data_IF_272868866922
#
_entry.id   IF_272868866922
#
_cell.length_a   1.000
_cell.length_b   1.000
_cell.length_c   1.000
_cell.angle_alpha   90.00
_cell.angle_beta   90.00
_cell.angle_gamma   90.00
#
_symmetry.space_group_name_H-M   'P 1'
#
loop_
_entity.id
_entity.type
_entity.pdbx_description
1 polymer ?
#
# COMPACT_ATOMS: atom_id res chain seq x y z
N UNK A 1 -13.59 -4.66 -12.37
CA UNK A 1 -11.80 -4.30 -12.80
C UNK A 1 -12.27 -3.80 -13.95
N UNK A 2 -11.09 -2.80 -14.01
CA UNK A 2 -11.23 -1.79 -14.89
C UNK A 2 -10.64 -2.05 -16.41
N UNK A 3 -9.74 -3.32 -16.40
CA UNK A 3 -9.32 -3.93 -17.53
C UNK A 3 -9.30 -5.46 -17.13
N UNK A 4 -9.54 -6.70 -17.72
CA UNK A 4 -9.54 -7.73 -17.15
C UNK A 4 -7.87 -8.57 -17.36
N UNK A 5 -6.82 -8.10 -17.96
CA UNK A 5 -5.94 -8.06 -18.26
C UNK A 5 -4.92 -7.93 -16.71
N UNK A 6 -5.58 -6.85 -15.95
CA UNK A 6 -4.73 -6.76 -14.95
C UNK A 6 -4.90 -7.72 -13.94
N UNK A 7 -5.48 -8.71 -13.71
CA UNK A 7 -5.97 -10.00 -13.16
C UNK A 7 -4.46 -10.47 -13.23
N UNK A 8 -3.10 -10.71 -13.94
CA UNK A 8 -2.30 -10.88 -14.32
C UNK A 8 -0.87 -10.45 -13.63
N UNK A 9 -0.87 -9.20 -13.63
CA UNK A 9 -0.18 -8.35 -13.25
C UNK A 9 -0.39 -8.04 -11.74
N UNK A 10 -1.47 -7.00 -11.61
CA UNK A 10 -1.99 -6.65 -10.42
C UNK A 10 -3.31 -7.34 -9.83
N UNK A 11 -3.11 -8.72 -9.28
CA UNK A 11 -4.15 -9.63 -9.22
C UNK A 11 -4.44 -8.93 -7.69
N UNK A 12 -4.02 -8.65 -6.50
CA UNK A 12 -4.07 -7.82 -5.07
C UNK A 12 -3.89 -6.62 -5.12
N UNK A 13 -4.56 -6.09 -5.94
CA UNK A 13 -4.89 -3.93 -6.24
C UNK A 13 -6.45 -3.58 -5.49
N UNK A 14 -6.26 -2.75 -4.71
CA UNK A 14 -7.38 -2.71 -3.41
C UNK A 14 -8.14 -2.34 -4.62
N UNK A 15 -8.31 -1.98 -5.68
CA UNK A 15 -8.98 -0.82 -6.58
C UNK A 15 -9.95 -2.30 -7.80
N UNK A 16 -9.42 -3.68 -7.56
CA UNK A 16 -9.85 -4.44 -8.01
C UNK A 16 -11.20 -5.18 -7.41
N UNK A 17 -11.35 -4.67 -6.01
CA UNK A 17 -12.42 -4.94 -5.12
C UNK A 17 -13.12 -4.11 -4.81
N UNK A 18 -14.53 -4.09 -4.95
CA UNK A 18 -15.97 -3.05 -5.06
C UNK A 18 -15.93 -2.59 -3.79
N UNK A 19 -15.91 -1.39 -3.60
CA UNK A 19 -16.10 -0.94 -2.29
C UNK A 19 -17.61 -0.89 -2.05
N UNK A 20 -17.82 -0.43 -0.64
CA UNK A 20 -19.10 -0.06 0.18
C UNK A 20 -19.39 1.39 -0.75
N UNK A 21 -18.83 2.35 -0.40
CA UNK A 21 -18.78 3.42 -1.09
C UNK A 21 -17.89 3.93 -2.53
N UNK A 22 -18.15 4.32 -3.51
CA UNK A 22 -17.48 4.47 -4.71
C UNK A 22 -17.36 6.51 -4.39
N UNK A 23 -16.03 6.37 -4.40
CA UNK A 23 -15.86 7.86 -4.25
C UNK A 23 -15.20 8.54 -5.44
N UNK A 24 -15.71 7.74 -6.70
CA UNK A 24 -15.21 7.83 -8.09
C UNK A 24 -13.55 8.40 -8.27
N UNK A 25 -13.09 7.09 -7.80
CA UNK A 25 -11.61 6.86 -7.93
C UNK A 25 -11.39 6.84 -9.27
N UNK A 26 -12.41 6.43 -9.94
CA UNK A 26 -12.17 6.07 -11.51
C UNK A 26 -13.00 7.49 -12.32
N UNK A 27 -12.90 8.68 -12.36
CA UNK A 27 -13.76 9.23 -12.93
C UNK A 27 -14.01 9.19 -14.06
N UNK A 28 -15.54 9.82 -14.56
CA UNK A 28 -16.31 10.32 -15.71
C UNK A 28 -15.61 11.37 -16.51
N UNK A 29 -15.66 11.01 -18.31
CA UNK A 29 -15.22 12.40 -19.15
C UNK A 29 -16.06 13.27 -18.32
N UNK A 30 -17.49 13.46 -17.90
CA UNK A 30 -18.10 14.78 -17.51
C UNK A 30 -17.75 14.96 -16.13
N UNK A 31 -17.41 14.07 -15.53
CA UNK A 31 -16.87 14.58 -14.05
C UNK A 31 -15.30 15.10 -14.34
N UNK A 32 -14.53 14.89 -15.30
CA UNK A 32 -13.13 15.36 -15.40
C UNK A 32 -13.44 16.85 -16.05
N UNK A 33 -14.29 17.10 -16.89
CA UNK A 33 -14.83 18.16 -17.24
C UNK A 33 -15.27 20.00 -16.22
N UNK A 34 -16.56 18.60 -15.33
CA UNK A 34 -16.76 19.57 -14.72
C UNK A 34 -15.40 19.89 -13.37
N UNK A 35 -14.33 19.69 -13.04
CA UNK A 35 -12.96 19.65 -12.47
C UNK A 35 -12.70 20.41 -13.41
N UNK A 36 -12.80 20.24 -14.45
CA UNK A 36 -11.50 21.32 -15.10
C UNK A 36 -10.22 20.55 -15.45
N UNK A 37 -10.40 19.37 -15.62
CA UNK A 37 -9.34 18.45 -15.65
C UNK A 37 -9.09 17.88 -17.58
N UNK A 38 -8.55 18.56 -18.36
CA UNK A 38 -8.12 18.02 -19.50
C UNK A 38 -7.15 16.32 -19.18
N UNK A 39 -8.49 15.21 -19.80
CA UNK A 39 -7.79 13.81 -19.66
C UNK A 39 -8.95 13.84 -21.20
N UNK A 40 -8.05 13.54 -22.22
CA UNK A 40 -8.69 12.75 -23.86
C UNK A 40 -8.37 11.52 -23.57
N UNK A 41 -9.78 11.02 -24.19
CA UNK A 41 -9.66 9.39 -24.92
C UNK A 41 -8.68 9.29 -25.55
N UNK A 42 -7.96 8.06 -25.66
CA UNK A 42 -6.66 7.59 -25.93
C UNK A 42 -7.49 6.61 -27.28
N UNK A 43 -7.64 7.45 -28.66
CA UNK A 43 -8.31 6.99 -30.09
C UNK A 43 -7.60 5.81 -30.55
N UNK A 44 -6.60 4.65 -30.02
CA UNK A 44 -5.80 3.99 -30.16
C UNK A 44 -6.82 2.88 -29.73
N UNK A 45 -7.64 2.76 -28.60
CA UNK A 45 -8.31 1.35 -28.45
C UNK A 45 -9.92 1.74 -29.86
N UNK A 46 -10.32 0.40 -29.67
CA UNK A 46 -11.41 0.44 -30.67
C UNK A 46 -12.40 0.56 -29.94
N UNK A 47 -12.80 -0.18 -28.80
CA UNK A 47 -14.05 0.03 -28.41
C UNK A 47 -14.44 0.99 -27.12
N UNK A 48 -15.62 1.99 -27.60
CA UNK A 48 -15.45 3.14 -27.10
C UNK A 48 -15.47 2.83 -24.91
N UNK A 49 -15.84 1.67 -24.72
CA UNK A 49 -15.66 1.14 -23.49
C UNK A 49 -14.43 1.46 -22.71
N UNK A 50 -13.43 0.70 -23.46
CA UNK A 50 -12.09 0.63 -23.39
C UNK A 50 -11.41 2.18 -23.26
N UNK A 51 -12.00 2.78 -23.94
CA UNK A 51 -11.30 4.93 -24.43
C UNK A 51 -12.42 5.12 -23.03
N UNK A 52 -12.99 5.01 -22.32
CA UNK A 52 -13.70 5.82 -21.12
C UNK A 52 -12.93 5.10 -20.21
N UNK A 53 -12.53 3.73 -19.71
CA UNK A 53 -11.85 2.91 -19.23
C UNK A 53 -10.36 3.47 -18.82
N UNK A 54 -9.85 3.61 -19.90
CA UNK A 54 -8.60 4.50 -19.93
C UNK A 54 -8.35 5.95 -19.82
N UNK A 55 -9.28 6.38 -20.04
CA UNK A 55 -9.55 7.61 -19.18
C UNK A 55 -9.62 7.90 -17.82
N UNK A 56 -10.99 7.11 -17.27
CA UNK A 56 -10.49 6.87 -16.07
C UNK A 56 -9.27 6.36 -15.13
N UNK A 57 -8.69 5.53 -16.14
CA UNK A 57 -7.27 4.85 -15.15
C UNK A 57 -6.00 6.17 -15.39
N UNK A 58 -6.36 6.80 -16.58
CA UNK A 58 -5.24 7.89 -16.59
C UNK A 58 -5.68 8.77 -15.64
N UNK A 59 -6.63 9.58 -15.46
CA UNK A 59 -6.74 10.66 -14.80
C UNK A 59 -6.42 9.87 -13.08
N UNK A 60 -6.55 8.63 -12.95
CA UNK A 60 -6.54 8.23 -11.93
C UNK A 60 -4.88 7.98 -11.43
N UNK A 61 -4.04 7.57 -12.32
CA UNK A 61 -2.82 7.78 -12.12
C UNK A 61 -2.38 9.10 -11.86
N UNK A 62 -2.55 10.17 -12.83
CA UNK A 62 -2.35 11.34 -12.46
C UNK A 62 -2.42 11.92 -11.84
N UNK A 63 -3.21 11.49 -10.19
CA UNK A 63 -3.36 11.69 -9.51
C UNK A 63 -4.88 12.47 -9.08
N UNK A 64 -6.28 11.77 -9.75
CA UNK A 64 -7.61 12.75 -9.51
C UNK A 64 -7.40 12.39 -8.37
N UNK A 65 -8.36 13.14 -7.39
CA UNK A 65 -8.88 13.13 -6.21
C UNK A 65 -10.38 13.68 -6.47
N UNK A 66 -11.16 12.81 -6.15
CA UNK A 66 -12.97 13.73 -5.99
C UNK A 66 -13.26 14.49 -5.33
N UNK A 67 -13.73 15.75 -5.39
CA UNK A 67 -14.03 16.84 -4.32
C UNK A 67 -15.24 16.50 -3.89
N UNK A 68 -16.34 15.68 -4.76
CA UNK A 68 -18.00 14.84 -4.27
C UNK A 68 -18.19 13.83 -4.07
N UNK A 69 -18.84 13.26 -2.84
CA UNK A 69 -19.43 11.90 -3.09
C UNK A 69 -20.06 11.17 -4.44
N UNK A 70 -19.89 11.72 -5.57
CA UNK A 70 -20.82 11.12 -6.98
C UNK A 70 -19.84 9.69 -6.71
N UNK A 71 -20.64 8.95 -7.89
CA UNK A 71 -20.14 7.69 -8.40
C UNK A 71 -19.40 8.09 -9.44
N UNK A 72 -18.51 7.30 -9.46
CA UNK A 72 -17.51 7.45 -11.02
C UNK A 72 -17.81 6.12 -11.60
N UNK A 73 -16.81 6.00 -13.13
CA UNK A 73 -17.17 4.82 -13.91
C UNK A 73 -17.42 3.63 -13.45
N UNK A 74 -18.91 3.31 -13.40
CA UNK A 74 -19.16 1.44 -13.14
C UNK A 74 -17.94 0.57 -13.95
N UNK A 75 -17.14 0.35 -13.32
CA UNK A 75 -15.72 -0.81 -13.91
C UNK A 75 -16.12 -1.92 -13.55
N UNK A 76 -17.11 -2.51 -12.43
CA UNK A 76 -17.53 -3.45 -12.04
C UNK A 76 -18.97 -4.76 -13.19
N UNK A 77 -19.01 -3.57 -13.72
CA UNK A 77 -19.91 -4.35 -15.26
C UNK A 77 -19.15 -5.49 -15.52
N UNK A 78 -19.82 -6.48 -15.71
CA UNK A 78 -18.94 -7.53 -16.78
C UNK A 78 -18.95 -7.12 -18.19
N UNK A 79 -18.03 -6.57 -18.58
CA UNK A 79 -17.83 -5.93 -20.05
C UNK A 79 -16.88 -6.77 -21.16
N UNK A 80 -16.83 -7.17 -21.94
CA UNK A 80 -16.15 -7.91 -22.90
C UNK A 80 -15.15 -7.11 -23.70
N UNK A 81 -14.32 -6.52 -22.94
CA UNK A 81 -13.39 -5.50 -23.59
C UNK A 81 -12.50 -6.60 -24.52
N UNK A 82 -12.26 -5.93 -26.19
CA UNK A 82 -11.21 -6.65 -26.91
C UNK A 82 -9.87 -7.11 -26.19
N UNK A 83 -9.53 -8.42 -26.64
CA UNK A 83 -7.90 -8.43 -26.88
C UNK A 83 -7.14 -7.30 -27.04
N UNK A 84 -7.52 -6.96 -28.01
CA UNK A 84 -6.43 -5.57 -28.45
C UNK A 84 -6.55 -4.37 -27.71
N UNK A 85 -7.54 -3.87 -27.50
CA UNK A 85 -7.84 -2.78 -26.09
C UNK A 85 -6.97 -3.07 -24.79
N UNK A 86 -7.15 -5.08 -24.62
CA UNK A 86 -6.34 -5.08 -23.56
C UNK A 86 -5.07 -5.37 -23.23
N UNK A 87 -4.12 -5.34 -24.69
CA UNK A 87 -2.81 -5.09 -25.03
C UNK A 87 -2.52 -3.77 -25.48
N UNK A 88 -3.37 -2.67 -25.77
CA UNK A 88 -2.96 -1.34 -25.82
C UNK A 88 -2.95 -0.81 -24.24
N UNK A 89 -3.62 -1.28 -23.69
CA UNK A 89 -3.57 -0.79 -21.80
C UNK A 89 -2.26 -1.36 -21.29
N UNK A 90 -2.00 -2.62 -21.77
CA UNK A 90 -0.67 -3.12 -21.04
C UNK A 90 0.18 -2.44 -21.75
N UNK A 91 0.28 -2.11 -22.67
CA UNK A 91 1.94 -1.17 -23.41
C UNK A 91 1.67 -0.18 -23.10
N UNK A 92 0.91 0.30 -22.60
CA UNK A 92 0.29 2.00 -22.26
C UNK A 92 0.89 1.95 -20.91
N UNK A 93 0.67 1.21 -19.91
CA UNK A 93 0.54 1.57 -18.70
C UNK A 93 2.07 0.40 -17.98
N UNK A 94 2.45 -0.70 -18.73
CA UNK A 94 3.06 -1.43 -17.93
C UNK A 94 4.29 -1.70 -18.65
N UNK A 95 5.60 -1.88 -18.18
CA UNK A 95 6.51 -2.56 -19.08
C UNK A 95 6.75 -3.50 -19.77
N UNK A 96 7.60 -3.62 -20.91
CA UNK A 96 6.97 -4.79 -21.82
C UNK A 96 7.63 -5.92 -21.61
N UNK A 97 8.65 -6.45 -20.49
CA UNK A 97 8.57 -7.20 -20.31
C UNK A 97 7.33 -8.03 -19.64
N UNK A 98 6.54 -7.49 -19.03
CA UNK A 98 5.26 -7.83 -17.89
C UNK A 98 4.44 -7.79 -18.99
N UNK A 99 3.89 -7.44 -20.04
CA UNK A 99 3.11 -7.41 -21.15
C UNK A 99 3.52 -8.86 -21.93
N UNK A 100 4.73 -9.12 -22.51
CA UNK A 100 4.97 -10.40 -22.44
C UNK A 100 4.89 -11.59 -21.76
N UNK A 101 5.20 -11.38 -20.21
CA UNK A 101 4.65 -12.35 -19.43
C UNK A 101 3.05 -12.54 -19.30
N UNK A 102 1.93 -11.34 -19.83
CA UNK A 102 0.74 -11.74 -19.65
C UNK A 102 0.62 -12.91 -21.23
N UNK A 103 1.26 -12.39 -22.53
CA UNK A 103 1.32 -13.14 -23.60
C UNK A 103 1.43 -14.88 -23.52
N UNK A 104 2.52 -14.82 -22.39
CA UNK A 104 2.96 -16.34 -22.22
C UNK A 104 2.04 -16.99 -21.44
N UNK A 105 1.49 -16.69 -20.49
CA UNK A 105 0.44 -17.10 -19.46
C UNK A 105 -0.58 -17.50 -20.23
N UNK A 106 -1.46 -16.25 -21.26
CA UNK A 106 -2.77 -16.48 -22.23
C UNK A 106 -2.16 -17.83 -23.19
N UNK A 107 -1.20 -17.62 -23.65
CA UNK A 107 -0.93 -19.19 -24.72
C UNK A 107 -0.90 -20.37 -23.97
N UNK A 108 -0.59 -20.01 -22.81
CA UNK A 108 -0.03 -21.58 -21.93
C UNK A 108 -1.37 -22.18 -21.58
N UNK A 109 -2.71 -21.09 -21.30
CA UNK A 109 -3.82 -21.30 -20.70
C UNK A 109 -4.66 -21.72 -21.83
N UNK A 110 -4.02 -21.75 -23.01
CA UNK A 110 -5.18 -22.17 -24.51
C UNK A 110 -6.25 -21.08 -24.23
N UNK A 111 -6.32 -20.01 -23.86
CA UNK A 111 -7.49 -19.09 -24.01
C UNK A 111 -7.91 -18.85 -25.37
N UNK A 112 -7.13 -17.94 -25.98
CA UNK A 112 -7.33 -17.88 -27.47
C UNK A 112 -5.55 -17.91 -28.00
N UNK A 113 -4.66 -18.05 -28.27
CA UNK A 113 -3.80 -18.18 -28.44
C UNK A 113 -2.69 -17.19 -29.86
N UNK A 114 -4.02 -17.62 -31.00
CA UNK A 114 -4.39 -16.76 -32.23
C UNK A 114 -4.92 -15.22 -32.06
N UNK A 115 -5.31 -15.33 -31.32
CA UNK A 115 -6.02 -13.73 -31.29
C UNK A 115 -4.89 -13.11 -30.59
N UNK A 116 -4.69 -13.74 -29.23
CA UNK A 116 -3.40 -13.36 -28.27
C UNK A 116 -2.19 -13.06 -29.42
N UNK A 117 -2.06 -13.66 -30.16
CA UNK A 117 -0.56 -13.36 -30.46
C UNK A 117 -0.56 -11.95 -31.94
N UNK A 118 -1.81 -12.49 -32.59
CA UNK A 118 -2.05 -10.90 -33.47
C UNK A 118 -2.44 -9.71 -32.85
N UNK A 119 -3.15 -9.95 -31.67
CA UNK A 119 -3.50 -8.50 -30.82
C UNK A 119 -1.81 -7.86 -30.54
N UNK A 120 -0.62 -8.74 -29.90
CA UNK A 120 -0.10 -8.85 -28.92
C UNK A 120 1.35 -7.69 -29.98
N UNK A 121 1.16 -8.17 -31.06
CA UNK A 121 2.04 -7.93 -32.52
C UNK A 121 1.08 -6.74 -32.94
N UNK A 122 0.03 -6.67 -33.10
CA UNK A 122 -0.79 -5.20 -33.25
C UNK A 122 -0.90 -4.04 -32.48
N UNK A 123 -0.41 -3.83 -31.80
CA UNK A 123 -0.36 -3.46 -30.70
C UNK A 123 1.16 -2.97 -30.09
N UNK A 124 2.64 -3.18 -31.10
CA UNK A 124 3.96 -3.26 -30.76
C UNK A 124 4.08 -2.01 -30.73
N UNK A 125 3.14 -0.96 -31.26
CA UNK A 125 3.68 0.37 -31.53
C UNK A 125 3.46 1.52 -30.59
N UNK A 126 2.72 1.05 -29.67
CA UNK A 126 2.55 1.73 -28.36
C UNK A 126 3.55 1.78 -28.00
N UNK A 127 3.66 2.80 -27.23
CA UNK A 127 4.64 3.17 -26.12
C UNK A 127 4.17 3.24 -24.91
N UNK A 128 5.02 2.45 -23.77
CA UNK A 128 4.28 3.29 -22.46
C UNK A 128 4.56 4.84 -22.16
N UNK A 129 3.19 5.24 -21.20
CA UNK A 129 3.37 6.68 -20.56
C UNK A 129 3.82 6.97 -19.22
N UNK A 130 4.40 7.54 -18.78
CA UNK A 130 4.77 8.18 -17.81
C UNK A 130 4.03 9.08 -17.30
N UNK A 131 3.20 9.10 -16.32
CA UNK A 131 1.23 9.60 -16.00
C UNK A 131 2.55 10.71 -14.86
N UNK A 132 3.89 10.84 -14.38
CA UNK A 132 4.86 11.79 -13.56
C UNK A 132 5.01 12.77 -14.05
N UNK A 133 4.91 12.87 -15.29
CA UNK A 133 5.04 14.02 -16.10
C UNK A 133 4.01 15.08 -16.49
N UNK A 134 2.55 14.31 -15.81
CA UNK A 134 1.69 15.72 -16.56
C UNK A 134 0.66 14.88 -15.08
N UNK A 135 0.66 15.75 -14.17
CA UNK A 135 0.08 15.43 -12.78
C UNK A 135 -0.82 16.05 -12.34
N UNK A 136 -2.22 16.03 -12.02
CA UNK A 136 -3.36 16.75 -11.99
C UNK A 136 -2.84 17.61 -10.49
N UNK A 137 -2.09 18.97 -10.58
CA UNK A 137 -1.83 19.69 -9.53
C UNK A 137 -2.95 20.41 -8.50
N UNK A 138 -3.04 20.10 -7.35
CA UNK A 138 -3.90 21.00 -6.49
C UNK A 138 -3.47 22.08 -5.88
N UNK A 139 -3.71 22.91 -6.97
CA UNK A 139 -2.65 24.46 -6.64
C UNK A 139 -3.36 25.18 -5.16
N UNK A 140 -4.85 24.90 -4.77
CA UNK A 140 -5.20 25.53 -4.18
C UNK A 140 -4.39 24.71 -2.50
N UNK A 141 -4.09 23.73 -2.66
CA UNK A 141 -3.53 22.90 -1.43
C UNK A 141 -2.51 23.99 -0.86
N UNK A 142 -1.86 24.78 -0.95
CA UNK A 142 -0.88 25.05 -0.69
C UNK A 142 -1.45 26.70 0.44
N UNK A 143 -2.19 27.30 -0.57
CA UNK A 143 -2.77 28.23 0.44
C UNK A 143 -4.05 28.49 1.27
N UNK A 144 -4.63 26.68 1.22
CA UNK A 144 -6.09 26.87 2.12
C UNK A 144 -5.70 26.54 3.27
N UNK A 145 -6.42 27.38 4.16
CA UNK A 145 -7.16 27.95 4.96
C UNK A 145 -7.61 26.63 5.51
N UNK A 146 -7.36 25.66 6.54
CA UNK A 146 -7.79 24.40 7.03
C UNK A 146 -8.45 24.49 8.20
N UNK A 147 -10.31 24.63 8.11
CA UNK A 147 -10.59 24.98 9.37
C UNK A 147 -11.06 23.53 10.30
N UNK A 148 -10.30 22.55 10.33
CA UNK A 148 -9.94 21.43 10.64
C UNK A 148 -8.63 21.86 11.89
N UNK A 149 -7.94 22.48 11.05
CA UNK A 149 -6.55 22.70 11.99
C UNK A 149 -6.97 23.81 12.81
N UNK A 150 -7.66 24.83 12.34
CA UNK A 150 -7.72 25.84 13.57
C UNK A 150 -8.91 25.55 14.25
N UNK A 151 -9.47 24.45 14.68
CA UNK A 151 -10.09 24.06 15.55
C UNK A 151 -9.71 23.06 16.29
N UNK A 152 -8.96 22.91 16.58
CA UNK A 152 -6.99 22.07 17.25
C UNK A 152 -8.22 20.73 17.50
N UNK A 153 -8.17 19.71 16.68
CA UNK A 153 -8.37 18.35 17.19
C UNK A 153 -7.23 17.67 17.80
N UNK A 154 -7.68 17.13 19.18
CA UNK A 154 -6.59 15.74 19.44
C UNK A 154 -5.97 14.62 19.14
N UNK A 155 -4.56 14.77 18.64
CA UNK A 155 -4.27 13.68 17.91
C UNK A 155 -3.37 12.77 18.49
N UNK A 156 -3.67 11.44 18.90
CA UNK A 156 -2.58 10.41 19.65
C UNK A 156 -1.39 9.72 18.15
N UNK A 157 -0.61 10.29 18.67
CA UNK A 157 0.57 9.67 18.25
C UNK A 157 1.51 8.29 18.66
N UNK A 158 1.26 7.67 17.61
CA UNK A 158 1.25 6.06 18.70
C UNK A 158 3.07 5.39 17.78
N UNK A 159 3.07 4.93 18.84
CA UNK A 159 4.47 4.11 18.51
C UNK A 159 5.27 3.38 18.96
N UNK A 160 4.94 2.10 18.27
CA UNK A 160 5.92 0.74 18.67
C UNK A 160 7.11 0.83 18.70
N UNK A 161 7.61 0.28 19.75
CA UNK A 161 9.69 0.60 19.54
C UNK A 161 9.76 -0.92 20.69
N UNK A 162 11.09 -1.54 19.58
CA UNK A 162 11.37 -2.38 20.19
C UNK A 162 12.91 -2.52 19.99
N UNK A 163 13.90 -2.45 20.99
CA UNK A 163 15.87 -2.37 20.99
C UNK A 163 16.44 -0.91 19.96
N UNK A 164 15.13 -0.10 20.06
CA UNK A 164 15.93 1.08 19.63
C UNK A 164 15.69 2.45 20.30
N UNK A 165 16.02 2.57 21.20
CA UNK A 165 16.14 4.11 22.08
C UNK A 165 16.87 4.88 21.20
N UNK A 166 18.20 4.64 20.65
CA UNK A 166 18.98 5.40 20.09
C UNK A 166 18.21 6.52 18.81
N UNK A 167 17.21 5.59 18.14
CA UNK A 167 16.48 6.26 17.16
C UNK A 167 15.21 6.69 17.59
N UNK A 168 14.65 6.01 18.54
CA UNK A 168 13.30 6.79 19.21
C UNK A 168 13.71 8.29 19.80
N UNK A 169 15.21 8.13 20.35
CA UNK A 169 15.99 9.85 20.86
C UNK A 169 15.09 10.91 19.75
N UNK A 170 15.67 10.44 18.44
CA UNK A 170 15.51 11.57 17.49
C UNK A 170 13.99 11.92 17.02
N UNK A 171 13.09 10.54 16.75
CA UNK A 171 11.57 10.45 16.84
C UNK A 171 11.09 11.51 17.66
N UNK A 172 11.56 11.50 19.34
CA UNK A 172 10.54 11.71 20.48
C UNK A 172 11.81 13.72 20.51
N UNK A 173 12.57 14.31 19.93
CA UNK A 173 12.82 15.33 19.22
C UNK A 173 12.24 16.10 18.34
N UNK A 174 11.75 14.95 17.54
CA UNK A 174 11.25 15.89 16.16
C UNK A 174 9.92 15.94 16.12
N UNK A 175 8.94 15.42 17.13
CA UNK A 175 7.72 15.37 17.61
C UNK A 175 7.72 16.81 19.10
N UNK A 176 8.86 17.14 19.58
CA UNK A 176 9.05 18.14 20.45
C UNK A 176 8.96 19.32 19.27
N UNK A 177 9.58 19.12 18.42
CA UNK A 177 9.74 20.46 17.66
C UNK A 177 8.73 20.78 16.48
N UNK A 178 7.36 19.47 16.51
CA UNK A 178 6.06 20.19 15.90
C UNK A 178 5.29 21.30 16.03
N UNK A 179 4.74 21.98 15.21
CA UNK A 179 4.28 23.04 14.91
C UNK A 179 2.88 22.93 15.74
N UNK A 180 2.26 22.07 15.39
CA UNK A 180 1.26 21.75 15.81
C UNK A 180 1.16 20.95 17.58
N UNK A 181 0.39 21.40 18.46
CA UNK A 181 0.79 21.20 19.88
C UNK A 181 -0.09 20.21 20.82
N UNK A 182 -1.64 20.59 19.88
CA UNK A 182 -2.61 20.01 20.84
C UNK A 182 -2.39 18.16 20.55
N UNK A 183 -1.39 17.10 20.93
CA UNK A 183 -1.37 16.03 20.79
C UNK A 183 -0.77 14.96 22.05
N UNK A 184 -0.77 14.09 22.26
CA UNK A 184 -0.07 13.33 23.06
C UNK A 184 0.95 12.02 22.39
N UNK A 185 1.81 11.62 22.86
CA UNK A 185 2.40 10.90 22.53
C UNK A 185 1.98 9.17 23.09
N UNK A 186 1.99 8.21 22.78
CA UNK A 186 1.82 6.81 22.97
C UNK A 186 3.16 5.74 22.54
N UNK A 187 3.78 5.57 23.63
CA UNK A 187 4.95 4.55 23.11
C UNK A 187 4.74 2.96 23.59
N UNK A 188 4.70 2.10 23.32
CA UNK A 188 4.46 1.02 23.73
C UNK A 188 6.04 -0.07 23.48
N UNK A 189 6.46 -0.27 24.48
CA UNK A 189 8.35 -0.24 24.38
C UNK A 189 8.29 -2.00 24.32
N UNK A 190 8.63 -3.28 24.00
CA UNK A 190 8.96 -4.30 23.64
C UNK A 190 10.35 -5.02 24.61
N UNK A 191 11.49 -3.82 24.39
CA UNK A 191 12.58 -4.25 24.80
C UNK A 191 12.59 -4.86 26.27
N UNK A 192 13.39 -5.74 26.05
CA UNK A 192 13.52 -6.46 27.50
C UNK A 192 14.25 -5.88 28.69
N UNK A 193 15.19 -5.33 28.17
CA UNK A 193 15.62 -4.30 29.00
C UNK A 193 15.55 -2.99 28.95
N UNK A 194 13.92 -3.05 29.61
CA UNK A 194 12.89 -1.60 29.67
C UNK A 194 13.78 -0.41 30.40
N UNK A 195 13.63 0.45 29.74
CA UNK A 195 14.13 1.58 30.51
C UNK A 195 13.57 2.98 31.35
N UNK A 196 13.07 2.81 32.21
CA UNK A 196 11.56 4.08 32.26
C UNK A 196 12.58 5.43 32.40
N UNK A 197 13.42 5.46 32.46
CA UNK A 197 14.07 6.85 32.66
C UNK A 197 14.54 7.58 31.03
N UNK A 198 14.54 6.85 30.38
CA UNK A 198 14.90 7.25 28.87
C UNK A 198 13.28 7.68 28.70
N UNK A 199 12.72 7.81 29.09
CA UNK A 199 10.72 8.58 28.96
C UNK A 199 10.45 9.84 29.49
N UNK A 200 11.31 10.14 30.81
CA UNK A 200 11.63 11.35 31.19
C UNK A 200 11.97 12.56 30.65
N UNK A 201 11.07 13.69 31.49
CA UNK A 201 12.56 14.82 31.04
C UNK A 201 11.94 15.34 29.54
N UNK A 202 11.35 14.73 28.59
CA UNK A 202 10.54 15.04 27.03
C UNK A 202 9.68 16.00 27.63
N UNK A 203 9.53 17.15 26.79
CA UNK A 203 8.63 18.36 26.51
C UNK A 203 7.34 18.19 25.25
N UNK A 204 7.11 16.91 26.35
CA UNK A 204 5.83 15.96 25.35
C UNK A 204 4.62 15.63 26.50
N UNK A 205 3.22 15.11 26.12
CA UNK A 205 2.34 14.70 26.63
C UNK A 205 2.48 13.01 26.31
N UNK A 206 3.64 12.82 27.08
CA UNK A 206 4.08 11.32 27.15
C UNK A 206 3.27 10.61 27.80
N UNK A 207 2.91 9.37 27.45
CA UNK A 207 2.69 7.81 27.98
C UNK A 207 3.32 7.05 27.46
N UNK A 208 3.59 5.62 28.51
CA UNK A 208 4.35 4.57 27.35
C UNK A 208 4.21 3.88 28.90
N UNK A 209 4.48 2.23 28.20
CA UNK A 209 4.62 0.80 29.10
C UNK A 209 5.35 -0.41 28.32
N UNK A 210 5.45 -1.14 29.34
CA UNK A 210 6.29 -1.96 28.50
C UNK A 210 5.55 -3.67 28.44
N UNK A 211 5.12 -3.45 27.00
CA UNK A 211 4.74 -4.48 26.60
C UNK A 211 5.57 -6.30 26.43
N UNK A 212 5.23 -7.23 27.08
CA UNK A 212 6.59 -8.54 27.46
C UNK A 212 5.89 -8.99 26.33
N UNK A 213 5.43 -9.46 25.56
CA UNK A 213 4.75 -10.28 24.10
C UNK A 213 5.73 -8.90 22.70
N UNK A 214 6.32 -9.58 22.20
CA UNK A 214 7.28 -8.60 20.92
C UNK A 214 5.69 -9.58 19.47
N UNK A 215 4.82 -7.95 19.84
CA UNK A 215 3.95 -8.35 18.98
C UNK A 215 3.33 -6.74 17.91
N UNK A 216 3.78 -7.20 16.84
CA UNK A 216 3.26 -5.58 16.24
C UNK A 216 2.00 -4.75 16.33
N UNK A 217 1.50 -5.23 15.87
CA UNK A 217 -0.71 -5.07 15.85
C UNK A 217 -0.91 -4.99 17.23
N UNK A 218 -0.88 -6.13 18.03
CA UNK A 218 -0.87 -5.88 19.95
C UNK A 218 -0.63 -4.66 20.22
N UNK A 219 0.97 -4.12 20.12
CA UNK A 219 1.17 -2.91 20.54
C UNK A 219 0.50 -2.15 19.99
N UNK A 220 0.34 -1.52 18.58
CA UNK A 220 -0.74 -0.44 18.11
C UNK A 220 -1.87 -0.75 18.72
N UNK A 221 -2.61 -2.29 19.07
CA UNK A 221 -3.98 -1.85 19.64
C UNK A 221 -4.06 -1.37 20.79
N UNK A 222 -3.54 -1.63 21.88
CA UNK A 222 -3.16 -1.76 23.14
C UNK A 222 -3.00 -0.02 23.29
N UNK A 223 -1.84 0.75 21.91
CA UNK A 223 -1.99 2.24 22.24
C UNK A 223 -3.24 2.61 21.19
N UNK A 224 -4.07 2.35 20.17
CA UNK A 224 -4.87 2.93 20.15
C UNK A 224 -6.43 2.64 20.34
N UNK A 225 -6.47 1.73 21.81
CA UNK A 225 -7.49 1.75 22.79
C UNK A 225 -7.36 2.78 23.52
N UNK A 226 -6.33 3.15 23.97
CA UNK A 226 -5.52 4.03 25.20
C UNK A 226 -5.57 5.61 24.62
N UNK A 227 -5.78 5.70 23.58
CA UNK A 227 -5.49 6.92 22.94
C UNK A 227 -6.49 8.05 22.92
N UNK A 228 -6.10 9.27 23.34
CA UNK A 228 -8.00 9.94 23.91
C UNK A 228 -7.96 10.90 22.27
N UNK A 229 -6.80 11.05 21.68
CA UNK A 229 -7.30 11.76 20.09
C UNK A 229 -8.49 11.66 19.47
N UNK A 230 -8.76 12.26 18.42
CA UNK A 230 -9.99 12.38 17.46
C UNK A 230 -9.52 11.33 16.56
N UNK A 231 -7.97 11.74 16.11
CA UNK A 231 -7.20 11.39 15.26
C UNK A 231 -5.93 10.50 15.70
N UNK A 232 -5.53 9.39 15.05
CA UNK A 232 -4.78 8.47 15.97
C UNK A 232 -3.61 8.80 14.53
N UNK A 233 -2.60 9.16 14.85
CA UNK A 233 -0.81 9.39 14.00
C UNK A 233 -0.02 7.90 14.04
N UNK A 234 0.11 6.89 13.23
CA UNK A 234 0.74 5.51 13.50
C UNK A 234 1.75 6.16 12.86
N UNK A 235 3.70 6.14 13.94
CA UNK A 235 4.58 6.50 13.14
C UNK A 235 5.60 5.06 13.94
N UNK A 236 6.84 5.07 13.54
CA UNK A 236 7.54 3.82 13.15
C UNK A 236 8.72 5.16 14.03
N UNK A 237 9.44 4.46 15.25
CA UNK A 237 10.30 4.15 15.91
C UNK A 237 12.10 4.90 15.00
N UNK A 238 11.95 4.93 14.03
CA UNK A 238 13.36 4.82 12.61
C UNK A 238 13.30 5.69 11.99
N UNK A 239 12.05 6.82 12.03
CA UNK A 239 11.80 8.09 11.22
C UNK A 239 12.14 9.25 11.90
N UNK A 240 12.42 9.92 11.11
CA UNK A 240 13.02 11.54 10.93
C UNK A 240 11.49 12.11 10.00
N UNK A 241 11.06 13.16 10.72
CA UNK A 241 10.16 14.09 10.35
C UNK A 241 10.10 16.20 9.96
N UNK A 242 9.68 16.56 9.45
CA UNK A 242 9.52 17.86 9.61
C UNK A 242 8.79 18.15 10.14
N UNK A 243 8.79 19.99 11.18
CA UNK A 243 8.41 20.18 12.05
C UNK A 243 7.07 20.74 11.58
N UNK A 244 6.19 20.54 10.59
CA UNK A 244 5.09 20.86 9.59
C UNK A 244 3.99 19.42 9.62
N UNK A 245 4.60 18.27 9.92
CA UNK A 245 3.98 16.89 9.62
C UNK A 245 2.53 16.71 10.48
N UNK A 246 2.77 16.99 10.95
CA UNK A 246 1.01 16.74 11.97
C UNK A 246 -0.25 17.39 11.10
N UNK A 247 0.44 19.25 10.71
CA UNK A 247 -0.10 19.98 10.06
C UNK A 247 -0.69 19.84 8.75
N UNK A 248 0.47 19.15 7.80
CA UNK A 248 0.29 18.26 6.90
C UNK A 248 -0.25 17.15 6.88
N UNK A 249 -0.55 16.64 7.57
CA UNK A 249 -1.62 15.49 7.77
C UNK A 249 -2.88 16.21 7.94
N UNK A 250 -3.02 16.77 9.05
CA UNK A 250 -4.33 17.41 9.31
C UNK A 250 -4.97 18.21 8.05
N UNK A 251 -3.98 18.83 7.35
CA UNK A 251 -4.55 19.54 6.16
C UNK A 251 -5.34 19.13 5.16
N UNK A 252 -4.40 17.82 4.63
CA UNK A 252 -4.94 16.95 3.87
C UNK A 252 -6.26 16.22 4.16
N UNK A 253 -6.50 15.77 5.46
CA UNK A 253 -8.02 15.32 5.72
C UNK A 253 -9.18 16.35 5.60
N UNK A 254 -8.82 16.96 6.03
CA UNK A 254 -9.86 18.44 5.43
C UNK A 254 -9.67 19.15 4.11
N UNK A 255 -8.71 19.28 3.22
CA UNK A 255 -8.57 19.53 2.01
C UNK A 255 -9.37 18.63 1.03
N UNK A 256 -9.08 17.53 0.95
CA UNK A 256 -9.81 16.52 0.58
C UNK A 256 -11.28 16.06 0.51
N UNK A 257 -11.85 15.75 2.19
CA UNK A 257 -12.43 15.42 2.42
C UNK A 257 -12.31 13.95 2.66
N UNK A 258 -10.92 13.88 3.54
CA UNK A 258 -10.22 12.15 3.67
C UNK A 258 -10.63 11.84 5.11
N UNK A 259 -10.65 10.04 5.12
CA UNK A 259 -10.75 10.01 6.36
C UNK A 259 -9.33 9.00 6.35
N UNK A 260 -8.39 8.72 5.61
CA UNK A 260 -7.28 8.98 6.14
C UNK A 260 -5.64 9.62 5.39
N UNK A 261 -5.40 10.31 5.64
CA UNK A 261 -3.59 10.69 5.04
C UNK A 261 -2.57 10.16 5.27
N UNK A 262 -1.90 9.31 3.93
CA UNK A 262 -0.84 8.41 4.14
C UNK A 262 0.24 9.49 3.35
N UNK A 263 1.27 9.81 4.64
CA UNK A 263 2.13 10.25 4.05
C UNK A 263 3.44 9.25 3.02
N UNK A 264 4.09 9.96 2.79
CA UNK A 264 5.05 9.14 1.82
C UNK A 264 6.52 9.22 2.51
N UNK A 265 7.34 8.15 2.19
CA UNK A 265 8.30 7.53 2.94
C UNK A 265 9.21 7.32 2.13
N UNK A 266 10.49 7.88 2.40
CA UNK A 266 12.15 8.14 1.82
C UNK A 266 13.01 7.29 2.33
N UNK A 267 13.54 6.39 1.60
CA UNK A 267 14.28 5.90 2.05
C UNK A 267 15.57 6.46 2.08
N UNK A 268 16.26 6.23 3.04
CA UNK A 268 17.69 6.32 3.16
C UNK A 268 18.30 5.33 2.21
N UNK A 269 18.04 3.85 2.22
CA UNK A 269 18.87 3.07 1.35
C UNK A 269 17.95 2.25 0.46
N UNK A 270 17.98 1.63 -0.38
CA UNK A 270 17.47 0.54 -1.61
C UNK A 270 17.56 1.01 -2.81
N UNK A 271 16.22 1.22 -3.59
CA UNK A 271 15.28 1.56 -4.21
C UNK A 271 15.26 3.01 -4.57
N UNK A 272 14.90 3.20 -5.37
CA UNK A 272 14.53 4.91 -5.71
C UNK A 272 13.44 5.35 -5.50
N UNK A 273 12.84 6.21 -4.78
CA UNK A 273 11.88 7.05 -4.55
C UNK A 273 10.56 6.69 -5.71
N UNK A 274 9.78 6.08 -5.55
CA UNK A 274 8.42 6.26 -6.41
C UNK A 274 8.14 7.02 -7.04
N UNK A 275 7.84 7.78 -8.35
CA UNK A 275 7.80 9.00 -8.80
C UNK A 275 5.80 9.34 -8.65
N UNK A 276 5.37 8.95 -7.83
CA UNK A 276 4.33 8.83 -7.57
C UNK A 276 3.61 9.71 -6.03
N UNK A 277 5.13 9.47 -5.41
CA UNK A 277 5.09 10.15 -4.10
C UNK A 277 5.15 11.72 -3.75
N UNK A 278 5.68 12.20 -5.56
CA UNK A 278 5.60 13.45 -5.45
C UNK A 278 4.35 14.32 -5.83
N UNK A 279 3.01 13.65 -5.63
CA UNK A 279 1.88 14.17 -5.91
C UNK A 279 0.46 13.80 -5.15
N UNK A 280 0.08 14.19 -4.59
CA UNK A 280 -1.65 14.06 -4.38
C UNK A 280 -1.81 12.58 -4.83
N UNK A 281 -2.75 11.91 -4.68
CA UNK A 281 -3.42 10.46 -5.46
C UNK A 281 -3.95 9.78 -4.17
N UNK A 282 -5.00 8.75 -4.95
CA UNK A 282 -5.64 7.67 -4.05
C UNK A 282 -4.43 6.80 -3.74
N UNK A 283 -4.28 6.55 -2.31
CA UNK A 283 -2.77 5.45 -1.66
C UNK A 283 -3.51 4.05 -2.19
N UNK A 284 -2.65 3.40 -2.41
CA UNK A 284 -3.05 1.79 -3.36
C UNK A 284 -2.05 1.28 -2.39
N UNK A 285 -1.68 1.83 -0.82
CA UNK A 285 -1.35 0.71 -0.14
C UNK A 285 -1.22 2.23 1.41
N UNK A 286 -1.61 1.26 2.50
CA UNK A 286 -1.17 2.02 3.90
C UNK A 286 -0.13 2.06 4.57
N UNK A 287 0.72 2.89 5.07
CA UNK A 287 1.72 2.89 5.69
C UNK A 287 1.87 3.10 7.17
N UNK A 288 1.38 2.24 7.91
CA UNK A 288 1.28 2.71 9.30
C UNK A 288 2.73 2.60 10.05
N UNK A 289 3.81 3.43 9.25
CA UNK A 289 4.66 4.25 10.16
C UNK A 289 4.57 5.86 10.01
N UNK A 290 3.66 6.11 8.72
CA UNK A 290 3.04 7.30 8.26
C UNK A 290 1.82 7.96 7.43
N UNK A 291 0.79 7.55 8.91
CA UNK A 291 -0.61 7.64 8.53
C UNK A 291 -1.38 8.39 9.59
N UNK A 292 -1.94 9.03 9.48
CA UNK A 292 -3.01 9.39 10.25
C UNK A 292 -4.59 9.17 9.74
N UNK A 293 -5.35 8.75 10.93
CA UNK A 293 -6.24 8.78 10.48
C UNK A 293 -8.08 8.90 11.24
N UNK A 294 -8.54 8.89 11.19
CA UNK A 294 -9.72 8.95 11.81
C UNK A 294 -10.08 8.31 13.26
N UNK A 295 -10.10 8.64 14.37
CA UNK A 295 -10.36 7.65 15.55
C UNK A 295 -11.70 6.58 15.00
N UNK A 296 -12.59 7.11 14.08
CA UNK A 296 -13.88 6.44 14.36
C UNK A 296 -13.88 5.42 13.27
N UNK A 297 -12.70 5.36 12.51
CA UNK A 297 -12.11 4.33 11.81
C UNK A 297 -12.33 2.92 12.43
N UNK A 298 -11.29 2.89 13.81
CA UNK A 298 -11.13 2.01 14.44
C UNK A 298 -12.77 1.31 15.07
N UNK A 299 -13.67 2.23 15.34
CA UNK A 299 -14.54 1.97 16.41
C UNK A 299 -15.36 0.69 14.87
N UNK A 300 -15.25 1.39 13.46
CA UNK A 300 -16.48 1.04 12.94
C UNK A 300 -15.73 -0.65 12.00
N UNK A 301 -14.72 -0.47 11.95
CA UNK A 301 -14.17 -2.01 11.57
C UNK A 301 -13.14 -2.57 12.16
N UNK A 302 -13.09 -1.85 13.53
CA UNK A 302 -12.25 -2.93 14.31
C UNK A 302 -10.18 -2.53 14.13
N UNK A 303 -9.78 -3.02 15.17
CA UNK A 303 -8.53 -2.45 15.11
C UNK A 303 -7.49 -3.67 14.53
N UNK A 304 -5.88 -4.11 14.33
CA UNK A 304 -5.36 -4.09 13.47
C UNK A 304 -5.21 -6.60 13.77
N UNK A 305 -5.61 -6.89 12.42
CA UNK A 305 -5.27 -8.28 12.34
C UNK A 305 -4.68 -8.98 12.59
N UNK A 306 -4.21 -9.36 14.18
CA UNK A 306 -3.06 -10.26 14.93
C UNK A 306 -2.80 -11.53 14.38
N UNK A 307 -3.62 -11.85 13.14
CA UNK A 307 -3.15 -13.29 12.12
C UNK A 307 -1.27 -12.32 11.13
N UNK A 308 -1.61 -11.43 11.16
CA UNK A 308 -0.49 -10.72 10.68
C UNK A 308 0.81 -10.43 11.39
N UNK A 309 0.60 -10.85 13.08
CA UNK A 309 1.84 -10.52 13.37
C UNK A 309 3.21 -11.71 13.41
N UNK A 310 4.65 -11.17 13.48
CA UNK A 310 5.67 -11.50 12.99
C UNK A 310 5.95 -11.83 11.78
N UNK A 311 4.76 -11.38 11.13
CA UNK A 311 4.36 -11.61 9.11
C UNK A 311 4.78 -10.29 8.95
N UNK A 312 4.18 -10.64 7.12
CA UNK A 312 3.79 -9.26 6.29
C UNK A 312 2.66 -9.03 5.71
N UNK A 313 1.99 -7.84 5.47
CA UNK A 313 0.89 -7.70 5.37
C UNK A 313 0.03 -6.68 6.29
N UNK A 314 0.33 -6.79 7.36
CA UNK A 314 -1.03 -6.05 8.50
C UNK A 314 -1.26 -4.34 8.04
N UNK A 315 -0.48 -4.02 7.39
CA UNK A 315 -0.19 -2.75 7.03
C UNK A 315 -1.64 -2.79 5.81
N UNK A 316 -1.19 -3.60 4.58
CA UNK A 316 -1.85 -3.98 3.65
C UNK A 316 -3.10 -4.37 3.59
N UNK A 317 -3.57 -5.53 4.87
CA UNK A 317 -4.72 -5.70 5.15
C UNK A 317 -5.84 -4.63 5.86
N UNK A 318 -5.32 -3.70 6.73
CA UNK A 318 -5.96 -2.56 7.58
C UNK A 318 -6.53 -1.53 5.91
N UNK A 319 -5.25 -1.22 5.58
CA UNK A 319 -5.34 -0.22 4.11
C UNK A 319 -6.68 -0.77 3.31
N UNK A 320 -6.47 -2.35 2.94
CA UNK A 320 -7.66 -3.01 1.69
C UNK A 320 -8.82 -2.74 3.39
N UNK A 321 -8.91 -3.29 3.98
CA UNK A 321 -10.25 -3.27 4.54
C UNK A 321 -11.11 -2.01 4.76
N UNK A 322 -9.98 -1.10 5.23
CA UNK A 322 -10.68 0.53 5.17
C UNK A 322 -11.13 0.61 4.26
N UNK A 323 -10.22 0.32 2.94
CA UNK A 323 -11.00 1.11 1.35
C UNK A 323 -12.24 -0.04 1.13
N UNK A 324 -12.08 -1.28 1.52
CA UNK A 324 -13.63 -2.29 1.25
C UNK A 324 -14.91 -1.51 1.75
N UNK A 325 -14.63 -0.83 3.28
CA UNK A 325 -15.68 0.08 4.13
C UNK A 325 -15.74 1.24 3.41
N UNK A 326 -14.90 1.67 2.20
CA UNK A 326 -15.23 3.04 1.79
C UNK A 326 -15.14 4.40 2.35
N UNK A 327 -13.62 4.28 3.10
CA UNK A 327 -12.92 5.52 3.83
C UNK A 327 -12.05 5.70 2.64
N UNK A 328 -12.17 7.14 2.45
CA UNK A 328 -11.32 7.93 1.52
C UNK A 328 -9.56 8.28 1.85
N UNK A 329 -8.53 7.02 1.38
CA UNK A 329 -7.53 7.44 1.50
C UNK A 329 -6.50 7.73 0.68
N UNK A 330 -5.84 8.81 1.15
CA UNK A 330 -4.96 10.05 0.12
C UNK A 330 -3.37 9.92 0.31
N UNK A 331 -2.53 9.58 -0.58
CA UNK A 331 -1.12 9.94 -0.50
C UNK A 331 -0.83 10.98 -0.24
N UNK A 332 0.31 11.44 0.70
CA UNK A 332 0.18 12.36 1.11
C UNK A 332 2.15 12.83 0.53
N UNK A 333 2.11 13.73 -0.32
CA UNK A 333 3.78 14.16 -0.90
C UNK A 333 4.22 15.27 0.18
N UNK A 334 3.21 15.79 0.90
CA UNK A 334 3.68 16.82 2.09
C UNK A 334 3.91 16.57 3.79
N UNK A 335 3.12 15.61 3.73
CA UNK A 335 3.64 14.71 5.36
C UNK A 335 5.06 13.61 4.69
N UNK A 336 5.66 13.98 4.98
CA UNK A 336 7.00 12.98 4.26
C UNK A 336 7.71 12.45 5.45
N UNK A 337 8.45 11.35 5.55
CA UNK A 337 8.86 11.12 6.96
C UNK A 337 10.00 10.15 5.93
N UNK A 338 11.72 10.50 6.57
CA UNK A 338 12.94 9.85 6.31
C UNK A 338 12.98 8.51 7.05
N UNK A 339 12.41 7.23 6.09
CA UNK A 339 12.58 6.18 7.29
C UNK A 339 14.04 5.58 7.03
N UNK A 340 14.85 5.44 8.09
CA UNK A 340 16.62 5.35 8.24
C UNK A 340 16.88 4.00 7.93
N UNK A 341 15.48 3.14 7.98
CA UNK A 341 15.34 1.22 7.84
C UNK A 341 16.93 0.89 8.21
N UNK A 342 16.86 0.71 9.49
CA UNK A 342 18.08 0.42 10.34
C UNK A 342 17.99 -0.99 10.59
N UNK A 343 19.06 -1.78 10.83
CA UNK A 343 19.44 -2.92 9.98
C UNK A 343 19.20 -4.07 11.51
N UNK A 344 18.96 -3.50 13.05
CA UNK A 344 18.92 -3.92 13.71
C UNK A 344 17.77 -3.54 14.88
N UNK A 345 17.55 -3.93 16.04
CA UNK A 345 15.78 -3.85 16.88
C UNK A 345 14.40 -3.63 15.38
N UNK A 346 14.02 -3.51 16.41
CA UNK A 346 12.47 -3.87 15.91
C UNK A 346 11.81 -5.22 15.28
N UNK A 347 11.02 -5.41 15.03
CA UNK A 347 10.35 -6.55 14.75
C UNK A 347 11.41 -7.06 13.87
N UNK A 348 12.29 -6.62 12.47
CA UNK A 348 13.43 -7.07 11.91
C UNK A 348 14.11 -8.47 12.78
N UNK A 349 14.36 -8.22 13.63
CA UNK A 349 15.20 -9.44 14.54
C UNK A 349 13.76 -10.64 14.27
N UNK A 350 12.76 -11.10 14.38
CA UNK A 350 11.70 -12.16 14.40
C UNK A 350 11.38 -12.03 12.67
N UNK A 351 11.04 -13.38 12.55
CA UNK A 351 10.29 -13.47 11.45
C UNK A 351 10.72 -13.25 9.94
N UNK A 352 10.43 -13.48 9.15
CA UNK A 352 10.59 -12.94 7.42
C UNK A 352 10.12 -11.62 6.83
N UNK A 353 11.24 -10.67 6.82
CA UNK A 353 10.62 -9.62 5.94
C UNK A 353 10.31 -9.24 4.72
N UNK A 354 11.22 -10.13 4.14
CA UNK A 354 10.81 -10.46 2.70
C UNK A 354 9.49 -11.43 2.21
N UNK A 355 8.79 -10.54 2.26
CA UNK A 355 7.35 -11.52 2.03
C UNK A 355 7.39 -12.53 0.86
N UNK A 356 8.71 -12.84 0.26
CA UNK A 356 8.49 -13.57 -0.90
C UNK A 356 10.00 -14.57 -0.93
N UNK A 357 11.00 -14.36 0.23
CA UNK A 357 11.90 -14.63 0.60
C UNK A 357 12.34 -15.40 1.75
N UNK A 358 12.05 -16.55 2.58
CA UNK A 358 11.50 -17.34 4.00
C UNK A 358 13.24 -17.07 3.96
N UNK A 359 13.61 -17.07 5.26
CA UNK A 359 15.35 -16.96 5.96
C UNK A 359 15.67 -18.63 6.15
N UNK A 360 14.40 -19.52 5.81
CA UNK A 360 14.89 -21.03 6.01
C UNK A 360 14.88 -21.51 4.78
N UNK A 361 16.00 -22.63 4.40
CA UNK A 361 15.81 -22.84 3.09
C UNK A 361 14.15 -24.03 2.38
N UNK A 362 13.98 -24.47 3.84
CA UNK A 362 12.68 -25.06 3.49
C UNK A 362 11.60 -24.02 3.96
N UNK A 363 11.66 -23.14 4.53
CA UNK A 363 10.48 -21.91 5.12
C UNK A 363 9.37 -21.82 3.60
N UNK A 364 8.38 -21.45 4.27
CA UNK A 364 6.90 -20.81 3.36
C UNK A 364 7.20 -20.01 2.39
N UNK A 365 7.02 -20.10 1.08
CA UNK A 365 7.16 -19.28 0.64
C UNK A 365 6.04 -18.80 -0.17
N UNK A 366 5.17 -17.54 -0.73
CA UNK A 366 5.67 -16.35 0.17
C UNK A 366 5.22 -16.86 1.50
N UNK A 367 5.97 -15.96 2.33
CA UNK A 367 5.01 -16.34 3.99
C UNK A 367 3.66 -16.02 4.02
N UNK A 368 2.98 -16.90 5.16
CA UNK A 368 1.92 -17.55 5.03
C UNK A 368 1.18 -16.19 5.22
N UNK A 369 1.03 -14.61 5.60
CA UNK A 369 0.36 -13.78 5.83
C UNK A 369 0.09 -13.42 4.66
N UNK A 370 1.22 -13.34 3.41
CA UNK A 370 1.00 -12.82 2.26
C UNK A 370 0.22 -13.72 1.39
N UNK A 371 -0.58 -15.25 1.50
CA UNK A 371 -1.81 -15.84 1.11
C UNK A 371 -2.54 -15.95 1.56
N UNK A 372 -2.39 -15.66 3.10
CA UNK A 372 -3.80 -15.49 4.09
C UNK A 372 -4.17 -13.87 3.65
N UNK A 373 -4.16 -12.92 3.68
CA UNK A 373 -4.31 -11.74 2.80
C UNK A 373 -5.44 -12.09 1.25
N UNK A 374 -4.32 -12.60 0.65
CA UNK A 374 -4.69 -12.49 -0.63
C UNK A 374 -6.32 -13.38 -1.59
N UNK A 375 -6.10 -14.48 -0.73
CA UNK A 375 -6.91 -15.58 -0.51
C UNK A 375 -8.38 -15.23 0.38
N UNK A 376 -7.73 -14.54 1.57
CA UNK A 376 -9.45 -13.90 2.03
C UNK A 376 -10.02 -13.26 1.43
N UNK A 377 -9.45 -12.00 0.87
CA UNK A 377 -9.93 -10.65 0.14
C UNK A 377 -10.68 -11.03 -1.46
N UNK A 378 -9.59 -12.01 -2.24
CA UNK A 378 -9.63 -11.94 -3.38
C UNK A 378 -9.68 -13.22 -4.20
N UNK A 379 -10.04 -14.67 -3.02
CA UNK A 379 -9.98 -16.15 -3.26
C UNK A 379 -8.85 -16.09 -3.69
N UNK A 380 -8.89 -17.89 -4.17
CA UNK A 380 -7.89 -18.81 -4.52
C UNK A 380 -7.13 -18.38 -6.13
N UNK A 381 -8.31 -17.86 -6.93
CA UNK A 381 -8.15 -17.96 -8.40
C UNK A 381 -6.71 -16.43 -8.55
N UNK A 382 -7.29 -15.44 -8.03
CA UNK A 382 -6.57 -14.42 -8.00
C UNK A 382 -5.07 -14.67 -6.96
N UNK A 383 -5.05 -15.80 -5.98
CA UNK A 383 -3.92 -15.88 -4.66
C UNK A 383 -2.82 -16.54 -5.93
N UNK A 384 -3.61 -17.34 -6.89
CA UNK A 384 -2.00 -17.82 -7.97
C UNK A 384 -1.92 -17.53 -8.72
N UNK A 385 -2.72 -16.50 -9.41
CA UNK A 385 -1.74 -15.31 -10.44
C UNK A 385 -0.88 -14.54 -9.74
N UNK A 386 -1.24 -13.96 -8.44
CA UNK A 386 0.06 -13.33 -7.85
C UNK A 386 0.82 -14.48 -7.87
N UNK A 387 0.78 -15.60 -6.86
CA UNK A 387 2.25 -16.43 -7.27
C UNK A 387 2.57 -16.16 -8.29
N UNK A 388 2.17 -16.51 -9.61
CA UNK A 388 2.63 -16.83 -10.63
C UNK A 388 3.94 -15.22 -10.93
N UNK A 389 2.90 -14.26 -10.37
CA UNK A 389 3.14 -12.57 -10.87
C UNK A 389 4.58 -12.56 -9.82
N UNK A 390 4.50 -12.84 -8.85
CA UNK A 390 5.76 -12.51 -8.07
C UNK A 390 6.75 -13.78 -7.70
N UNK A 391 6.67 -14.73 -7.91
CA UNK A 391 7.81 -16.00 -7.41
C UNK A 391 8.63 -16.02 -8.16
N UNK A 392 8.83 -15.00 -9.94
CA UNK A 392 9.97 -15.29 -10.29
C UNK A 392 11.07 -14.24 -9.79
N UNK A 393 10.51 -13.04 -9.48
CA UNK A 393 11.13 -12.12 -9.06
C UNK A 393 11.59 -12.50 -7.46
N UNK A 394 11.13 -13.32 -6.91
CA UNK A 394 11.35 -13.88 -5.62
C UNK A 394 12.63 -14.51 -5.91
N UNK A 395 13.12 -15.68 -6.83
CA UNK A 395 14.34 -16.67 -6.98
C UNK A 395 15.54 -15.85 -7.04
N UNK A 396 15.34 -14.34 -7.56
CA UNK A 396 16.52 -13.76 -7.92
C UNK A 396 17.30 -13.00 -6.39
N UNK A 397 18.21 -13.28 -6.11
CA UNK A 397 18.72 -12.83 -4.35
C UNK A 397 18.87 -11.83 -4.49
N UNK A 398 19.00 -10.80 -3.17
CA UNK A 398 18.14 -9.02 -3.30
C UNK A 398 20.22 -8.60 -3.81
N UNK A 399 20.94 -9.20 -3.56
CA UNK A 399 22.83 -8.74 -4.09
C UNK A 399 22.69 -9.02 -5.61
N UNK A 400 21.83 -9.21 -6.27
CA UNK A 400 21.78 -9.44 -7.81
C UNK A 400 20.91 -9.12 -8.59
N UNK A 401 20.11 -8.15 -8.12
CA UNK A 401 18.91 -7.14 -8.42
C UNK A 401 19.80 -6.17 -8.96
N UNK A 402 20.79 -5.43 -8.57
CA UNK A 402 21.42 -4.36 -9.36
C UNK A 402 22.28 -4.58 -10.64
N UNK A 403 22.65 -6.42 -10.77
CA UNK A 403 23.58 -6.14 -11.01
C UNK A 403 23.11 -7.34 -12.71
N UNK A 404 22.65 -6.80 -14.07
CA UNK A 404 22.32 -7.31 -14.76
C UNK A 404 22.61 -8.42 -15.43
N UNK A 405 23.85 -8.77 -15.61
CA UNK A 405 24.30 -10.05 -15.92
C UNK A 405 24.07 -11.39 -14.94
N UNK A 406 24.32 -10.66 -13.34
CA UNK A 406 24.06 -12.11 -12.49
C UNK A 406 22.68 -11.80 -12.30
N UNK A 407 21.61 -11.06 -12.76
CA UNK A 407 20.19 -11.10 -12.43
C UNK A 407 19.94 -12.12 -13.90
N UNK A 408 20.64 -12.04 -15.12
CA UNK A 408 20.36 -12.99 -15.86
C UNK A 408 20.52 -13.87 -15.50
N UNK A 409 22.20 -14.76 -14.75
CA UNK A 409 22.39 -15.69 -14.89
C UNK A 409 21.44 -15.87 -13.75
N UNK A 410 20.88 -15.91 -12.70
CA UNK A 410 19.60 -16.35 -11.92
C UNK A 410 18.74 -16.68 -12.15
N UNK A 411 18.29 -16.18 -13.31
CA UNK A 411 17.61 -17.12 -14.45
C UNK A 411 17.44 -18.39 -14.58
N UNK A 412 18.62 -19.27 -15.13
CA UNK A 412 19.17 -20.28 -15.30
C UNK A 412 18.88 -21.47 -14.09
N UNK A 413 19.22 -20.96 -13.14
CA UNK A 413 18.84 -21.45 -11.78
C UNK A 413 17.20 -21.70 -11.77
N UNK A 414 16.40 -21.33 -12.32
CA UNK A 414 14.65 -21.04 -11.89
C UNK A 414 14.59 -22.94 -11.67
N UNK A 415 14.83 -24.05 -13.49
CA UNK A 415 14.14 -24.84 -13.40
C UNK A 415 14.74 -26.04 -11.96
N UNK A 416 16.16 -26.03 -11.54
CA UNK A 416 16.47 -26.36 -10.53
C UNK A 416 15.64 -26.03 -9.46
N UNK A 417 15.57 -24.89 -8.74
CA UNK A 417 14.85 -24.37 -7.69
C UNK A 417 13.40 -24.87 -8.51
N UNK A 418 12.85 -25.09 -8.90
CA UNK A 418 10.98 -25.45 -8.75
C UNK A 418 10.96 -26.51 -8.01
N UNK A 419 10.75 -27.42 -7.82
CA UNK A 419 10.81 -28.31 -6.32
C UNK A 419 10.48 -28.10 -5.59
N UNK A 420 11.69 -27.21 -5.58
CA UNK A 420 11.47 -26.83 -3.66
C UNK A 420 10.70 -25.62 -3.38
N UNK A 421 10.79 -24.92 -4.82
CA UNK A 421 9.46 -23.53 -4.58
C UNK A 421 8.19 -24.33 -4.74
N UNK A 422 7.47 -25.62 -5.50
CA UNK A 422 6.56 -25.73 -5.53
C UNK A 422 6.21 -26.23 -4.33
N UNK A 423 7.39 -27.17 -3.36
CA UNK A 423 6.75 -27.10 -1.67
C UNK A 423 6.88 -26.05 -0.84
N UNK A 424 7.12 -24.92 -1.25
CA UNK A 424 7.52 -23.85 -0.23
C UNK A 424 6.25 -23.78 -0.46
N UNK A 425 5.58 -23.34 -1.61
CA UNK A 425 4.35 -22.58 -1.55
C UNK A 425 3.39 -23.57 -1.14
N UNK A 426 3.33 -25.26 -1.85
CA UNK A 426 2.01 -25.73 -1.15
C UNK A 426 2.39 -25.48 0.61
N UNK A 427 3.59 -25.02 1.32
CA UNK A 427 3.56 -25.34 2.58
C UNK A 427 2.89 -23.74 3.22
N UNK A 428 3.53 -22.60 2.17
CA UNK A 428 2.76 -21.53 2.81
C UNK A 428 1.18 -21.18 2.56
N UNK A 429 0.62 -22.24 1.34
CA UNK A 429 -0.65 -22.45 0.95
C UNK A 429 -1.20 -23.21 2.48
N UNK A 430 -0.84 -24.04 2.70
CA UNK A 430 -1.02 -24.77 3.63
C UNK A 430 -1.75 -24.25 5.33
N UNK A 431 -0.92 -23.24 5.64
CA UNK A 431 -0.54 -22.68 6.71
C UNK A 431 -1.60 -21.59 6.44
N UNK A 432 -1.44 -20.80 5.05
CA UNK A 432 -2.70 -19.80 5.07
C UNK A 432 -4.19 -20.25 5.11
N UNK A 433 -4.56 -21.65 4.76
CA UNK A 433 -5.19 -22.48 5.01
C UNK A 433 -5.60 -22.42 6.42
N UNK A 434 -4.68 -23.06 7.36
CA UNK A 434 -5.17 -23.26 8.75
C UNK A 434 -5.73 -21.14 9.40
N UNK A 435 -4.52 -20.07 8.91
CA UNK A 435 -5.08 -18.93 8.90
C UNK A 435 -6.57 -18.56 8.68
N UNK A 436 -7.27 -18.83 7.55
CA UNK A 436 -8.50 -19.05 6.94
C UNK A 436 -9.62 -19.47 8.26
N UNK A 437 -9.30 -20.76 8.39
CA UNK A 437 -9.69 -21.64 9.43
C UNK A 437 -10.19 -21.00 10.90
N UNK A 438 -8.91 -20.49 10.98
CA UNK A 438 -8.57 -20.03 12.57
C UNK A 438 -9.90 -18.79 12.62
N UNK A 439 -9.71 -17.91 11.56
CA UNK A 439 -10.25 -16.49 10.92
C UNK A 439 -9.58 -15.14 11.52
N UNK A 440 -10.00 -14.17 11.25
CA UNK A 440 -9.10 -12.82 11.50
C UNK A 440 -9.50 -12.85 13.25
N UNK A 441 -8.01 -11.82 13.58
CA UNK A 441 -8.10 -11.49 15.04
C UNK A 441 -7.72 -10.44 15.38
N UNK A 442 -9.24 -9.84 14.87
CA UNK A 442 -9.24 -8.52 14.39
C UNK A 442 -10.25 -8.47 15.85
N UNK A 443 -9.60 -7.32 17.08
CA UNK A 443 -10.61 -6.95 18.31
C UNK A 443 -11.24 -5.79 18.11
N UNK A 444 -12.46 -5.60 18.90
CA UNK A 444 -13.00 -4.58 18.36
C UNK A 444 -12.55 -3.31 19.33
N UNK A 445 -13.04 -1.66 18.66
CA UNK A 445 -12.67 -1.45 19.64
C UNK A 445 -13.35 -1.00 21.01
N UNK A 446 -13.05 -0.60 21.91
CA UNK A 446 -13.41 -0.33 23.26
C UNK A 446 -13.66 0.82 23.75
#
# INVERSE_FOLDING_TARGET
MIFNFLKYLKPIWYFNLRPSTDFCYFPTETQLKEAGIGVLKDERYLSDDAKVRDLGWTAFQRGFISKTNEKGLDVWQNIKVPIYDEYVFLRKNFHWAWVTYVLFLRIIMLHNPFVDIKSFLKTRSVKRVDFSKDVIISNDYENFHSQLINSKPFVSVVIPTLNRYQYLKDVLRDLENQTYKNFEVIVVDQTDDFREDFYKGWNLDLKYWFQEEKALWRARNEAIQSAKGDYILLYDDDSLIESNWIVEHLKTIDFFDADLSSGVSISTVGADVPKHYSYFRWSDQLDTGNVLLKKEIFKNIGLFDRQFEKQRMGDGEFGLRAYLHGYKNISNPKAKRIHLKVGEGGLRQMGSWDGWRPKKLFGPRPVPSVLYLSRKYFGNKFSIFYIFSAILPSLIPYKFKGNKFLKGLSFLLIPFLLPLVIYQVGKSWNFSTKKIIEGEKIESYI
#
